data_IF_964278207992
#
_entry.id   IF_964278207992
#
_cell.length_a   1.000
_cell.length_b   1.000
_cell.length_c   1.000
_cell.angle_alpha   90.00
_cell.angle_beta   90.00
_cell.angle_gamma   90.00
#
_symmetry.space_group_name_H-M   'P 1'
#
loop_
_entity.id
_entity.type
_entity.pdbx_description
1 polymer ?
#
# COMPACT_ATOMS: atom_id res chain seq x y z
N UNK A 1 60.00 -13.02 29.32
CA UNK A 1 59.55 -13.58 28.06
C UNK A 1 58.77 -12.68 27.71
N UNK A 2 58.10 -12.06 27.83
CA UNK A 2 57.05 -11.64 27.79
C UNK A 2 57.26 -10.13 26.40
N UNK A 3 58.71 -9.41 26.99
CA UNK A 3 59.50 -9.15 26.05
C UNK A 3 60.28 -9.02 24.58
N UNK A 4 60.32 -10.36 24.82
CA UNK A 4 61.14 -10.62 23.56
C UNK A 4 60.17 -10.80 22.29
N UNK A 5 58.65 -11.57 22.64
CA UNK A 5 57.41 -11.80 21.90
C UNK A 5 57.53 -10.13 21.41
N UNK A 6 57.43 -9.25 21.77
CA UNK A 6 57.28 -7.77 21.45
C UNK A 6 57.96 -7.73 20.69
N UNK A 7 59.16 -7.89 21.10
CA UNK A 7 60.55 -7.15 20.01
C UNK A 7 60.68 -8.24 18.55
N UNK A 8 60.33 -9.35 18.67
CA UNK A 8 60.07 -9.94 17.26
C UNK A 8 59.01 -9.49 16.59
N UNK A 9 58.16 -9.49 17.22
CA UNK A 9 57.00 -8.63 16.37
C UNK A 9 57.45 -7.20 15.63
N UNK A 10 58.41 -6.69 15.87
CA UNK A 10 58.29 -5.45 15.67
C UNK A 10 59.36 -5.82 13.96
N UNK A 11 60.34 -6.64 14.13
CA UNK A 11 60.97 -7.11 13.07
C UNK A 11 60.08 -7.57 11.90
N UNK A 12 59.00 -7.87 12.20
CA UNK A 12 58.20 -8.01 11.01
C UNK A 12 57.19 -7.40 10.19
N UNK A 13 57.38 -6.08 10.64
CA UNK A 13 56.50 -4.88 10.26
C UNK A 13 55.58 -4.52 9.11
N UNK A 14 56.20 -5.19 7.60
CA UNK A 14 55.45 -5.38 6.79
C UNK A 14 54.34 -6.49 6.67
N UNK A 15 54.54 -7.18 7.21
CA UNK A 15 53.56 -8.59 7.07
C UNK A 15 52.16 -8.05 8.69
N UNK A 16 52.76 -7.26 9.43
CA UNK A 16 51.80 -7.65 10.37
C UNK A 16 50.86 -5.95 9.78
N UNK A 17 51.57 -5.04 9.25
CA UNK A 17 50.79 -3.95 8.61
C UNK A 17 50.24 -4.30 7.48
N UNK A 18 49.93 -5.57 6.61
CA UNK A 18 48.96 -6.11 5.57
C UNK A 18 47.79 -6.37 6.11
N UNK A 19 48.01 -7.06 7.25
CA UNK A 19 46.74 -7.73 8.00
C UNK A 19 46.26 -6.81 8.67
N UNK A 20 46.99 -5.60 9.47
CA UNK A 20 46.01 -5.07 10.20
C UNK A 20 45.20 -3.59 9.23
N UNK A 21 45.99 -3.64 7.88
CA UNK A 21 45.21 -2.83 6.67
C UNK A 21 44.14 -3.60 5.99
N UNK A 22 43.83 -5.15 5.81
CA UNK A 22 43.24 -5.74 5.47
C UNK A 22 42.13 -5.92 6.46
N UNK A 23 42.41 -5.93 7.72
CA UNK A 23 40.99 -5.59 8.61
C UNK A 23 40.17 -4.26 8.78
N UNK A 24 41.14 -3.48 8.43
CA UNK A 24 41.01 -1.99 8.11
C UNK A 24 39.99 -1.39 7.07
N UNK A 25 40.45 -2.49 6.37
CA UNK A 25 39.66 -2.00 4.92
C UNK A 25 38.22 -2.70 4.78
N UNK A 26 38.38 -3.92 5.33
CA UNK A 26 37.19 -4.79 6.17
C UNK A 26 36.53 -4.04 6.99
N UNK A 27 36.52 -3.81 7.80
CA UNK A 27 36.37 -3.04 9.19
C UNK A 27 35.29 -1.77 8.23
N UNK A 28 36.20 -0.17 8.01
CA UNK A 28 35.68 0.27 6.76
C UNK A 28 34.32 0.46 5.49
N UNK A 29 34.63 -0.95 4.41
CA UNK A 29 33.44 -1.31 4.28
C UNK A 29 32.05 -1.73 4.94
N UNK A 30 32.20 -2.45 5.48
CA UNK A 30 31.30 -3.27 6.53
C UNK A 30 30.27 -2.54 7.55
N UNK A 31 31.39 -1.95 7.80
CA UNK A 31 30.50 -0.10 8.47
C UNK A 31 29.84 0.48 7.93
N UNK A 32 30.26 0.85 6.42
CA UNK A 32 29.17 1.57 5.61
C UNK A 32 28.06 0.76 4.86
N UNK A 33 28.48 -0.29 5.07
CA UNK A 33 27.48 -1.25 3.57
C UNK A 33 26.29 -1.03 4.17
N UNK A 34 25.71 -1.29 5.90
CA UNK A 34 24.32 -1.17 6.23
C UNK A 34 23.45 0.08 5.65
N UNK A 35 24.78 1.21 5.43
CA UNK A 35 24.15 2.68 4.57
C UNK A 35 23.48 2.26 3.06
N UNK A 36 23.92 1.23 2.24
CA UNK A 36 23.42 0.89 1.70
C UNK A 36 21.87 0.33 1.62
N UNK A 37 22.17 -0.80 2.29
CA UNK A 37 20.56 -1.27 2.71
C UNK A 37 19.47 -0.71 3.24
N UNK A 38 19.76 0.63 4.07
CA UNK A 38 18.82 1.36 4.83
C UNK A 38 18.47 2.44 3.75
N UNK A 39 19.22 2.74 2.50
CA UNK A 39 18.86 3.42 1.60
C UNK A 39 18.14 2.88 0.64
N UNK A 40 18.35 1.68 0.52
CA UNK A 40 17.14 0.74 -0.25
C UNK A 40 15.89 0.58 0.71
N UNK A 41 15.76 0.59 1.97
CA UNK A 41 15.03 0.04 2.95
C UNK A 41 13.68 1.36 2.74
N UNK A 42 14.14 2.63 2.60
CA UNK A 42 13.89 3.76 2.55
C UNK A 42 13.63 4.24 1.16
N UNK A 43 13.95 3.69 0.25
CA UNK A 43 13.70 3.60 -0.97
C UNK A 43 12.56 2.68 -1.16
N UNK A 44 12.35 1.75 -0.70
CA UNK A 44 11.02 0.89 -0.64
C UNK A 44 9.84 1.53 -0.13
N UNK A 45 10.12 2.01 1.19
CA UNK A 45 8.91 2.57 1.94
C UNK A 45 8.61 3.67 1.99
N UNK A 46 9.75 4.70 0.82
CA UNK A 46 8.62 5.59 -0.16
C UNK A 46 7.81 4.83 -1.26
N UNK A 47 8.34 4.11 -1.91
CA UNK A 47 7.43 3.44 -2.66
C UNK A 47 5.99 3.04 -2.12
N UNK A 48 6.03 2.81 -1.09
CA UNK A 48 4.27 2.61 -1.04
C UNK A 48 3.89 3.72 -0.08
N UNK A 49 4.57 4.41 0.30
CA UNK A 49 3.83 5.72 0.88
C UNK A 49 3.28 6.62 -0.54
N UNK A 50 3.91 6.75 -1.69
CA UNK A 50 3.88 7.32 -3.18
C UNK A 50 2.99 6.81 -3.68
N UNK A 51 3.02 5.46 -3.62
CA UNK A 51 1.85 4.88 -4.81
C UNK A 51 0.85 4.71 -4.31
N UNK A 52 -0.38 5.37 -4.75
CA UNK A 52 -1.75 4.60 -4.59
C UNK A 52 -2.56 3.27 -5.03
N UNK A 53 -2.96 2.58 -4.73
CA UNK A 53 -3.45 1.84 -5.27
C UNK A 53 -5.06 1.47 -5.31
N UNK A 54 -5.52 1.78 -6.69
CA UNK A 54 -6.87 1.43 -6.64
C UNK A 54 -7.51 0.69 -6.89
N UNK A 55 -8.97 0.25 -7.03
CA UNK A 55 -9.60 -0.60 -7.55
C UNK A 55 -11.31 0.18 -7.70
N UNK A 56 -12.25 -1.18 -8.42
CA UNK A 56 -12.94 -0.94 -8.95
C UNK A 56 -13.95 -2.27 -8.78
N UNK A 57 -15.08 -2.41 -8.95
CA UNK A 57 -15.99 -3.24 -9.20
C UNK A 57 -16.28 -3.53 -10.29
N UNK A 58 -16.67 -4.44 -11.10
CA UNK A 58 -16.50 -5.02 -12.42
C UNK A 58 -17.62 -5.95 -12.92
N UNK A 59 -18.53 -5.61 -13.32
CA UNK A 59 -19.57 -6.86 -14.16
C UNK A 59 -18.59 -8.45 -14.50
N UNK A 60 -18.52 -9.23 -13.51
CA UNK A 60 -17.94 -10.51 -14.29
C UNK A 60 -17.98 -10.87 -15.40
N UNK A 61 -18.89 -11.05 -15.88
CA UNK A 61 -19.50 -11.16 -17.21
C UNK A 61 -19.30 -10.07 -18.42
N UNK A 62 -18.71 -9.41 -18.32
CA UNK A 62 -17.69 -8.39 -18.87
C UNK A 62 -18.89 -7.27 -19.48
N UNK A 63 -19.85 -6.89 -18.43
CA UNK A 63 -20.86 -5.99 -19.24
C UNK A 63 -20.15 -4.47 -18.38
N UNK A 64 -20.74 -3.20 -19.37
CA UNK A 64 -20.12 -2.41 -18.77
C UNK A 64 -20.84 -1.43 -17.44
N UNK A 65 -22.27 -2.62 -17.06
CA UNK A 65 -23.33 -1.39 -15.97
C UNK A 65 -23.18 -2.97 -15.21
N UNK A 66 -22.31 -2.73 -13.81
CA UNK A 66 -22.48 -3.60 -12.83
C UNK A 66 -23.53 -3.27 -11.98
N UNK A 67 -24.04 -4.57 -11.67
CA UNK A 67 -25.24 -4.50 -10.68
C UNK A 67 -24.68 -4.74 -9.46
N UNK A 68 -24.33 -3.97 -8.20
CA UNK A 68 -23.72 -4.34 -7.35
C UNK A 68 -24.63 -3.67 -6.30
N UNK A 69 -24.88 -5.29 -5.01
CA UNK A 69 -25.69 -5.21 -3.92
C UNK A 69 -24.67 -4.21 -3.41
N UNK A 70 -25.68 -3.37 -2.97
CA UNK A 70 -25.09 -2.45 -1.17
C UNK A 70 -24.35 -2.91 0.15
N UNK A 71 -25.26 -4.05 0.07
CA UNK A 71 -23.77 -4.66 0.93
C UNK A 71 -22.96 -5.36 0.57
N UNK A 72 -22.43 -5.27 -0.57
CA UNK A 72 -20.96 -6.07 -0.99
C UNK A 72 -20.07 -4.47 -0.63
N UNK A 73 -20.41 -3.57 -1.23
CA UNK A 73 -19.88 -1.98 -1.02
C UNK A 73 -19.91 -1.60 0.89
N UNK A 74 -20.69 -2.20 1.33
CA UNK A 74 -20.84 -2.10 2.49
C UNK A 74 -19.19 -2.85 3.16
N UNK A 75 -19.72 -4.60 2.65
CA UNK A 75 -18.44 -5.46 3.33
C UNK A 75 -17.54 -4.79 2.83
N UNK A 76 -16.89 -4.25 1.68
CA UNK A 76 -15.28 -3.51 1.42
C UNK A 76 -15.02 -3.02 2.68
N UNK A 77 -15.92 -1.63 2.84
CA UNK A 77 -15.94 -0.59 3.15
C UNK A 77 -15.53 -0.96 5.15
N UNK A 78 -16.27 -2.07 5.13
CA UNK A 78 -16.17 -2.61 6.87
C UNK A 78 -14.76 -3.24 6.74
N UNK A 79 -13.78 -3.49 5.89
CA UNK A 79 -12.44 -3.87 6.20
C UNK A 79 -11.29 -2.91 6.59
N UNK A 80 -12.05 -1.30 6.43
CA UNK A 80 -10.95 -0.43 7.08
C UNK A 80 -9.99 0.00 6.23
N UNK A 81 -9.74 -0.77 5.30
CA UNK A 81 -8.77 -0.44 4.14
C UNK A 81 -8.49 0.58 3.05
N UNK A 82 -10.08 0.81 3.18
CA UNK A 82 -9.95 1.65 2.07
C UNK A 82 -9.84 2.92 2.45
N UNK A 83 -9.46 4.12 2.23
CA UNK A 83 -8.62 5.50 2.51
C UNK A 83 -9.76 6.45 1.53
N UNK A 84 -10.32 6.45 0.50
CA UNK A 84 -11.25 7.05 -0.35
C UNK A 84 -11.84 6.11 -1.16
N UNK A 85 -13.16 6.52 -1.38
CA UNK A 85 -14.07 5.49 -2.31
C UNK A 85 -14.87 7.03 -2.73
N UNK A 86 -15.65 6.28 -3.87
CA UNK A 86 -16.57 6.98 -4.32
C UNK A 86 -17.80 6.31 -5.52
N UNK A 87 -18.94 6.51 -5.02
CA UNK A 87 -20.00 5.33 -5.59
C UNK A 87 -21.00 6.22 -6.28
N UNK A 88 -21.95 5.35 -6.95
CA UNK A 88 -22.99 6.12 -7.72
C UNK A 88 -23.43 5.32 -8.16
N UNK A 89 -24.80 5.09 -8.36
CA UNK A 89 -26.24 4.90 -8.70
C UNK A 89 -26.82 5.86 -9.46
N UNK A 90 -28.03 4.98 -10.52
CA UNK A 90 -28.79 6.21 -11.34
C UNK A 90 -30.14 5.49 -11.49
N UNK A 91 -30.89 6.23 -11.29
CA UNK A 91 -32.27 6.05 -11.86
C UNK A 91 -33.06 6.87 -12.61
N UNK A 92 -34.03 6.40 -13.18
CA UNK A 92 -34.81 7.49 -14.30
C UNK A 92 -35.49 8.13 -13.25
N UNK A 93 -36.07 9.46 -14.12
CA UNK A 93 -37.16 10.33 -12.83
C UNK A 93 -38.24 10.84 -13.80
N UNK A 94 -39.33 11.23 -13.45
CA UNK A 94 -40.03 12.34 -13.98
C UNK A 94 -40.64 13.28 -12.76
N UNK A 95 -40.86 14.73 -13.49
CA UNK A 95 -41.46 15.49 -12.75
C UNK A 95 -43.20 15.27 -12.66
N UNK A 96 -43.70 15.32 -11.52
CA UNK A 96 -45.02 14.89 -11.21
C UNK A 96 -46.08 15.50 -12.39
N UNK A 97 -45.78 16.98 -12.36
CA UNK A 97 -46.82 18.35 -12.91
C UNK A 97 -47.76 17.28 -14.40
N UNK A 98 -46.74 16.75 -15.31
CA UNK A 98 -47.76 16.25 -16.31
C UNK A 98 -48.58 15.15 -15.96
N UNK A 99 -48.36 14.72 -14.87
CA UNK A 99 -49.19 12.89 -14.19
C UNK A 99 -50.24 13.87 -13.70
N UNK A 100 -49.53 15.18 -12.84
CA UNK A 100 -50.89 16.02 -12.11
C UNK A 100 -51.95 16.25 -12.79
N UNK A 101 -51.08 16.34 -14.11
CA UNK A 101 -52.40 17.40 -14.88
C UNK A 101 -53.26 16.76 -15.42
N UNK A 102 -52.90 15.14 -16.06
CA UNK A 102 -53.65 14.13 -16.59
C UNK A 102 -54.63 13.47 -15.60
N UNK A 103 -54.28 13.61 -14.18
CA UNK A 103 -54.88 13.04 -13.09
C UNK A 103 -56.18 14.29 -12.98
N UNK A 104 -55.82 15.19 -13.22
CA UNK A 104 -56.71 16.19 -12.94
C UNK A 104 -58.11 16.52 -13.98
N UNK A 105 -57.82 15.99 -14.94
CA UNK A 105 -58.78 15.94 -16.02
C UNK A 105 -59.83 14.97 -15.52
N UNK A 106 -59.15 13.98 -14.83
CA UNK A 106 -60.32 12.97 -14.42
C UNK A 106 -61.41 13.04 -13.66
N UNK A 107 -62.50 12.76 -13.90
CA UNK A 107 -64.14 12.68 -12.89
C UNK A 107 -63.52 12.42 -11.61
N UNK A 108 -63.54 13.49 -10.64
CA UNK A 108 -63.57 13.08 -8.70
C UNK A 108 -62.19 14.02 -8.45
N UNK A 109 -61.68 14.17 -9.19
CA UNK A 109 -59.83 14.72 -9.06
C UNK A 109 -60.30 16.47 -9.38
N UNK A 110 -60.61 16.75 -9.87
CA UNK A 110 -60.82 18.27 -10.39
C UNK A 110 -60.75 19.81 -9.30
N UNK A 111 -60.88 19.37 -8.05
CA UNK A 111 -60.80 20.16 -7.03
C UNK A 111 -59.94 19.64 -6.13
N UNK A 112 -59.30 18.89 -6.01
CA UNK A 112 -58.02 18.45 -5.86
C UNK A 112 -57.16 19.22 -5.17
N UNK A 113 -56.40 19.08 -4.44
CA UNK A 113 -55.19 20.59 -3.54
C UNK A 113 -54.03 19.48 -4.75
N UNK A 114 -53.01 20.25 -4.94
CA UNK A 114 -51.94 19.74 -5.41
C UNK A 114 -51.35 18.12 -4.43
N UNK A 115 -51.20 18.58 -3.01
CA UNK A 115 -50.68 17.42 -1.93
C UNK A 115 -52.11 15.81 -2.21
N UNK A 116 -53.57 16.55 -2.45
CA UNK A 116 -53.99 15.54 -2.78
C UNK A 116 -53.92 14.39 -3.74
N UNK A 117 -53.48 15.77 -4.91
CA UNK A 117 -53.26 14.59 -6.64
C UNK A 117 -52.05 14.14 -5.94
N UNK A 118 -51.44 14.43 -5.33
CA UNK A 118 -49.98 13.80 -5.51
C UNK A 118 -49.83 12.32 -4.34
N UNK A 119 -50.83 12.23 -3.53
CA UNK A 119 -51.22 11.58 -3.10
C UNK A 119 -51.97 10.25 -3.69
N UNK A 120 -53.18 10.87 -4.42
CA UNK A 120 -53.83 10.48 -5.84
C UNK A 120 -52.82 9.58 -6.80
N UNK A 121 -52.35 10.11 -6.80
CA UNK A 121 -50.84 9.70 -7.99
C UNK A 121 -50.13 8.63 -7.66
N UNK A 122 -49.78 8.73 -6.28
CA UNK A 122 -49.14 7.34 -5.68
C UNK A 122 -49.66 6.57 -5.47
N UNK A 123 -51.22 5.78 -5.37
CA UNK A 123 -52.13 5.01 -5.74
C UNK A 123 -52.75 4.32 -7.09
N UNK A 124 -52.08 5.47 -7.59
CA UNK A 124 -52.05 5.07 -9.58
C UNK A 124 -50.89 5.26 -10.00
N UNK A 125 -49.73 4.88 -9.58
CA UNK A 125 -48.36 5.69 -10.39
C UNK A 125 -48.47 4.34 -12.00
N UNK A 126 -48.86 2.93 -11.51
CA UNK A 126 -48.79 2.09 -12.13
C UNK A 126 -49.41 2.72 -13.64
N UNK A 127 -50.64 3.15 -13.75
CA UNK A 127 -51.74 3.31 -14.30
C UNK A 127 -51.64 4.01 -15.85
N UNK A 128 -50.43 5.81 -15.01
CA UNK A 128 -50.46 6.49 -15.87
C UNK A 128 -49.51 6.44 -16.72
N UNK A 129 -49.75 6.78 -17.79
CA UNK A 129 -48.74 7.20 -18.99
C UNK A 129 -47.35 8.26 -18.79
N UNK A 130 -46.12 7.85 -18.67
CA UNK A 130 -45.30 9.07 -18.49
C UNK A 130 -44.11 9.43 -19.63
N UNK A 131 -43.88 10.42 -19.65
CA UNK A 131 -43.29 10.73 -20.70
C UNK A 131 -41.69 10.57 -21.09
N UNK A 132 -41.10 10.93 -21.48
CA UNK A 132 -39.40 11.04 -21.84
C UNK A 132 -39.16 11.12 -19.90
N UNK A 133 -37.86 10.01 -19.83
CA UNK A 133 -37.66 10.15 -18.05
C UNK A 133 -36.09 11.24 -18.35
N UNK A 134 -35.82 11.91 -17.30
CA UNK A 134 -34.60 12.22 -16.97
C UNK A 134 -33.83 11.04 -15.87
N UNK A 135 -32.60 11.73 -15.80
CA UNK A 135 -31.65 10.56 -14.93
C UNK A 135 -31.52 11.53 -13.76
N UNK A 136 -31.44 10.56 -13.04
CA UNK A 136 -30.85 11.04 -11.00
C UNK A 136 -30.18 10.48 -10.71
N UNK A 137 -28.66 11.34 -10.71
CA UNK A 137 -27.22 10.31 -10.27
C UNK A 137 -27.70 10.55 -8.90
N UNK A 138 -27.64 9.31 -8.11
CA UNK A 138 -27.10 9.35 -6.66
C UNK A 138 -25.49 8.88 -6.48
N UNK A 139 -25.21 9.99 -5.92
CA UNK A 139 -23.59 9.50 -5.58
C UNK A 139 -23.27 9.89 -3.85
N UNK A 140 -21.72 8.95 -3.68
CA UNK A 140 -21.61 8.98 -2.27
C UNK A 140 -20.02 8.67 -2.22
N UNK A 141 -19.61 8.92 -1.33
CA UNK A 141 -18.04 8.85 -0.93
C UNK A 141 -17.18 9.89 -0.51
N UNK A 142 -16.39 9.66 0.40
CA UNK A 142 -15.15 10.53 0.38
C UNK A 142 -14.47 11.19 -0.93
N UNK A 143 -14.14 10.45 -1.56
CA UNK A 143 -14.16 11.34 -2.99
C UNK A 143 -15.16 12.19 -4.46
N UNK A 144 -16.54 11.76 -3.38
CA UNK A 144 -17.56 12.52 -4.78
C UNK A 144 -17.63 14.42 -4.99
N UNK A 145 -17.08 14.60 -3.91
CA UNK A 145 -16.57 16.11 -3.95
C UNK A 145 -15.39 16.06 -5.20
N UNK A 146 -14.46 15.84 -5.15
CA UNK A 146 -13.34 15.28 -5.93
C UNK A 146 -14.00 14.96 -7.92
N UNK A 147 -14.78 13.90 -7.67
CA UNK A 147 -15.50 13.68 -8.81
C UNK A 147 -16.02 14.11 -9.48
N UNK A 148 -17.25 14.96 -8.65
CA UNK A 148 -17.70 16.20 -9.39
C UNK A 148 -17.29 17.16 -9.73
N UNK A 149 -16.18 17.72 -9.34
CA UNK A 149 -15.56 18.89 -9.44
C UNK A 149 -15.76 19.76 -10.39
N UNK A 150 -16.26 19.14 -11.45
CA UNK A 150 -17.19 19.97 -12.89
C UNK A 150 -18.14 20.56 -12.80
N UNK A 151 -18.78 20.11 -11.30
CA UNK A 151 -20.24 20.97 -11.35
C UNK A 151 -19.78 21.67 -10.52
N UNK A 152 -18.66 22.22 -9.70
CA UNK A 152 -18.36 23.65 -8.83
C UNK A 152 -18.68 24.74 -8.77
N UNK A 153 -18.28 25.00 -10.34
CA UNK A 153 -18.97 26.50 -10.81
C UNK A 153 -19.95 26.61 -11.68
N UNK A 154 -21.10 25.80 -12.01
CA UNK A 154 -21.82 25.79 -12.74
C UNK A 154 -23.52 25.97 -11.82
N UNK A 155 -22.97 25.36 -10.45
CA UNK A 155 -24.48 25.35 -9.26
C UNK A 155 -24.54 26.28 -8.62
N UNK A 156 -25.85 27.04 -8.58
CA UNK A 156 -26.35 28.06 -7.53
C UNK A 156 -26.53 27.13 -6.39
N UNK A 157 -26.13 27.54 -5.42
CA UNK A 157 -26.22 26.87 -4.19
C UNK A 157 -27.34 27.45 -3.33
N UNK A 158 -28.24 26.61 -2.63
CA UNK A 158 -29.03 27.41 -1.73
C UNK A 158 -28.00 27.82 -0.28
N UNK A 159 -28.11 28.83 0.38
CA UNK A 159 -27.28 29.32 1.57
C UNK A 159 -26.95 27.97 2.50
N UNK A 160 -25.61 27.46 2.99
CA UNK A 160 -25.08 26.42 3.72
C UNK A 160 -24.95 25.11 3.33
N UNK A 161 -25.64 25.33 1.82
CA UNK A 161 -25.09 23.78 1.52
C UNK A 161 -23.33 24.00 -0.01
N UNK A 162 -23.32 22.72 -0.13
CA UNK A 162 -22.25 23.00 -1.15
C UNK A 162 -22.29 21.70 -2.02
N UNK A 163 -21.25 21.04 -2.74
CA UNK A 163 -20.87 19.65 -3.51
C UNK A 163 -20.58 18.83 -2.72
N UNK A 164 -20.25 18.83 -1.03
CA UNK A 164 -19.82 18.05 -0.29
C UNK A 164 -21.01 16.94 0.54
N UNK A 165 -21.96 18.16 0.35
CA UNK A 165 -23.52 17.49 1.09
C UNK A 165 -24.25 16.50 0.41
N UNK A 166 -23.74 16.44 -1.21
CA UNK A 166 -24.34 15.70 -2.21
C UNK A 166 -23.32 13.67 -1.59
N UNK A 167 -22.37 13.65 -0.57
CA UNK A 167 -22.17 12.55 -0.07
C UNK A 167 -22.29 12.20 0.87
N UNK A 168 -23.31 12.82 1.59
CA UNK A 168 -23.95 12.37 2.84
C UNK A 168 -25.46 11.83 2.95
N UNK A 169 -26.56 11.65 3.64
CA UNK A 169 -27.64 10.89 4.02
C UNK A 169 -28.92 11.79 3.55
N UNK A 170 -28.80 13.11 3.84
CA UNK A 170 -30.16 14.18 3.78
C UNK A 170 -30.86 14.38 2.40
N UNK A 171 -32.08 14.47 2.34
CA UNK A 171 -32.93 13.94 1.28
C UNK A 171 -33.01 15.13 -0.11
N UNK A 172 -31.96 15.22 -0.19
CA UNK A 172 -31.47 16.95 -1.11
C UNK A 172 -31.21 16.55 -2.83
N UNK A 173 -31.66 17.71 -3.57
CA UNK A 173 -31.27 17.46 -4.69
C UNK A 173 -30.72 18.56 -5.30
N UNK A 174 -30.06 18.36 -6.53
CA UNK A 174 -29.95 19.28 -7.42
C UNK A 174 -30.44 19.09 -8.70
N UNK A 175 -30.58 19.91 -9.34
CA UNK A 175 -31.48 20.24 -10.63
C UNK A 175 -31.45 20.87 -11.60
N UNK A 176 -31.32 20.54 -12.56
CA UNK A 176 -31.82 21.52 -13.67
C UNK A 176 -32.69 23.07 -13.50
N UNK A 177 -32.14 24.05 -13.69
CA UNK A 177 -33.36 25.34 -13.94
C UNK A 177 -34.13 25.28 -14.96
N UNK A 178 -34.35 24.71 -15.85
CA UNK A 178 -35.42 23.74 -16.52
C UNK A 178 -36.30 23.17 -15.64
N UNK A 179 -36.28 22.56 -14.54
CA UNK A 179 -37.35 21.87 -13.94
C UNK A 179 -37.98 22.66 -12.96
N UNK A 180 -38.16 24.31 -13.16
CA UNK A 180 -39.16 25.29 -12.94
C UNK A 180 -39.42 25.34 -11.42
N UNK A 181 -38.29 24.40 -10.39
CA UNK A 181 -38.53 24.42 -9.05
C UNK A 181 -37.94 25.36 -8.23
N UNK A 182 -37.47 26.22 -7.31
CA UNK A 182 -37.33 27.26 -6.65
C UNK A 182 -36.04 26.10 -5.59
N UNK A 183 -34.49 27.46 -5.49
CA UNK A 183 -34.26 26.84 -3.89
C UNK A 183 -34.96 26.90 -2.67
N UNK A 184 -34.85 25.68 -2.40
CA UNK A 184 -35.35 25.58 -0.79
C UNK A 184 -36.96 24.68 -0.85
N UNK A 185 -37.21 24.45 -2.48
CA UNK A 185 -38.29 24.15 -2.52
C UNK A 185 -38.37 22.91 -2.22
N UNK A 186 -39.59 21.42 -2.04
CA UNK A 186 -39.69 20.14 -1.77
C UNK A 186 -40.28 19.73 -3.26
N UNK A 187 -38.84 19.02 -4.44
CA UNK A 187 -38.96 18.06 -4.88
C UNK A 187 -39.71 17.12 -5.36
N UNK A 188 -40.89 16.70 -5.28
CA UNK A 188 -41.51 15.38 -5.82
C UNK A 188 -41.30 14.88 -7.00
N UNK A 189 -40.41 13.36 -6.66
CA UNK A 189 -40.18 13.49 -8.10
C UNK A 189 -40.28 11.44 -8.18
N UNK A 190 -41.17 11.26 -9.29
CA UNK A 190 -41.80 9.79 -9.83
C UNK A 190 -40.11 9.59 -10.12
N UNK A 191 -39.72 7.88 -9.39
CA UNK A 191 -38.61 7.17 -9.57
C UNK A 191 -39.26 6.42 -10.34
N UNK A 192 -38.10 5.83 -11.43
CA UNK A 192 -38.69 4.69 -12.64
C UNK A 192 -37.04 3.81 -12.80
N UNK A 193 -37.39 2.43 -12.65
CA UNK A 193 -36.21 1.43 -13.13
C UNK A 193 -36.54 1.05 -14.27
N UNK A 194 -36.33 1.73 -15.12
CA UNK A 194 -36.47 0.64 -16.68
C UNK A 194 -35.26 -0.25 -16.35
N UNK A 195 -35.97 -1.74 -16.60
CA UNK A 195 -35.34 -2.83 -16.95
C UNK A 195 -35.25 -3.49 -18.27
N UNK A 196 -33.95 -3.61 -18.68
CA UNK A 196 -33.52 -3.64 -20.36
C UNK A 196 -34.61 -4.83 -20.42
N UNK A 197 -35.38 -6.06 -19.84
CA UNK A 197 -36.35 -6.48 -20.24
C UNK A 197 -37.88 -6.29 -20.16
N UNK A 198 -37.90 -4.87 -19.72
CA UNK A 198 -39.29 -4.56 -19.78
C UNK A 198 -39.76 -3.05 -20.71
N UNK A 199 -39.57 -3.77 -22.02
CA UNK A 199 -39.51 -2.52 -23.48
C UNK A 199 -41.33 -2.29 -23.15
N UNK A 200 -41.64 -2.83 -22.21
CA UNK A 200 -43.52 -2.53 -22.41
C UNK A 200 -43.35 -1.52 -21.02
N UNK A 201 -44.47 -0.96 -21.62
CA UNK A 201 -45.20 0.28 -20.29
C UNK A 201 -45.86 -0.39 -19.40
N UNK A 202 -46.45 -1.60 -18.85
CA UNK A 202 -46.85 -1.66 -18.11
C UNK A 202 -45.90 -2.80 -17.31
N UNK A 203 -45.72 -2.49 -15.88
CA UNK A 203 -45.58 -3.11 -14.95
C UNK A 203 -43.99 -2.70 -14.53
N UNK A 204 -43.46 -1.97 -14.97
CA UNK A 204 -42.33 -0.67 -14.67
C UNK A 204 -42.43 -0.50 -12.62
N UNK A 205 -41.35 -0.39 -11.62
CA UNK A 205 -41.95 -0.44 -10.69
C UNK A 205 -41.29 1.16 -10.55
N UNK A 206 -42.66 1.74 -10.04
CA UNK A 206 -42.48 3.51 -9.63
C UNK A 206 -42.70 3.44 -8.29
N UNK A 207 -41.68 5.02 -7.53
CA UNK A 207 -41.96 5.44 -6.51
C UNK A 207 -42.17 7.05 -6.61
N UNK A 208 -42.58 7.87 -5.49
CA UNK A 208 -42.50 9.09 -5.78
C UNK A 208 -41.24 9.03 -4.19
N UNK A 209 -40.35 9.59 -4.70
CA UNK A 209 -39.39 10.48 -3.83
C UNK A 209 -39.59 12.04 -3.30
N UNK A 210 -39.40 12.29 -2.54
CA UNK A 210 -39.45 14.17 -2.01
C UNK A 210 -37.90 13.93 -1.46
N UNK A 211 -37.29 15.12 -2.75
CA UNK A 211 -36.16 15.60 -2.14
C UNK A 211 -35.98 17.21 -1.45
N UNK A 212 -35.51 17.57 -0.83
CA UNK A 212 -35.23 19.12 -0.81
C UNK A 212 -34.36 19.63 -2.13
N UNK A 213 -34.60 20.81 -2.79
CA UNK A 213 -34.04 21.50 -4.00
C UNK A 213 -32.84 22.35 -3.50
N UNK A 214 -31.56 21.89 -2.92
CA UNK A 214 -30.27 22.96 -2.46
C UNK A 214 -29.50 23.03 -3.63
N UNK A 215 -29.65 22.87 -5.09
CA UNK A 215 -28.59 23.56 -6.20
C UNK A 215 -29.49 23.48 -7.08
N UNK A 216 -29.45 24.38 -8.57
CA UNK A 216 -29.61 24.53 -9.42
C UNK A 216 -28.64 24.70 -10.49
N UNK A 217 -28.77 24.31 -11.74
CA UNK A 217 -27.58 24.64 -12.66
C UNK A 217 -28.43 24.67 -14.28
N UNK A 218 -27.60 25.69 -14.92
CA UNK A 218 -28.59 26.81 -15.95
C UNK A 218 -27.64 25.69 -18.03
N UNK A 219 -27.02 24.69 -17.74
CA UNK A 219 -26.49 24.15 -18.17
C UNK A 219 -26.28 22.82 -18.22
N UNK A 220 -27.11 21.74 -19.32
CA UNK A 220 -26.98 20.53 -19.13
C UNK A 220 -25.53 19.69 -19.30
N UNK A 221 -25.84 19.18 -17.69
CA UNK A 221 -24.13 18.44 -17.39
C UNK A 221 -23.59 17.28 -17.96
N UNK A 222 -24.22 17.12 -18.80
CA UNK A 222 -24.22 14.93 -19.11
C UNK A 222 -23.12 15.01 -20.42
N UNK A 223 -21.99 14.92 -20.86
CA UNK A 223 -21.36 14.93 -22.09
C UNK A 223 -22.35 13.03 -22.56
N UNK A 224 -22.68 12.72 -23.11
CA UNK A 224 -23.27 11.63 -23.73
C UNK A 224 -24.73 11.08 -23.49
N UNK A 225 -25.50 11.44 -22.76
CA UNK A 225 -26.79 11.69 -22.53
C UNK A 225 -27.47 12.42 -22.98
N UNK A 226 -27.89 11.79 -24.52
CA UNK A 226 -28.72 12.88 -25.51
C UNK A 226 -30.05 12.77 -25.15
N UNK A 227 -30.42 14.20 -24.95
CA UNK A 227 -31.65 14.67 -24.19
C UNK A 227 -32.54 14.73 -23.29
N UNK A 228 -31.76 13.78 -22.29
CA UNK A 228 -32.31 13.66 -20.54
C UNK A 228 -31.30 14.77 -20.37
N UNK A 229 -32.28 15.63 -19.17
CA UNK A 229 -31.75 16.24 -17.73
C UNK A 229 -30.86 15.62 -16.52
N UNK A 230 -30.29 15.93 -16.51
CA UNK A 230 -29.33 15.37 -15.13
C UNK A 230 -29.85 15.79 -14.07
N UNK A 231 -29.99 15.10 -12.90
CA UNK A 231 -30.62 15.47 -11.76
C UNK A 231 -29.25 15.06 -10.74
N UNK A 232 -28.76 15.43 -9.41
CA UNK A 232 -27.99 14.65 -8.66
C UNK A 232 -28.99 15.04 -7.41
N UNK A 233 -27.77 13.64 -6.62
CA UNK A 233 -28.67 13.47 -5.08
C UNK A 233 -27.68 12.14 -4.14
N UNK A 234 -27.60 12.31 -2.82
CA UNK A 234 -26.83 11.85 -2.55
C UNK A 234 -27.53 10.26 -2.48
N UNK A 235 -26.41 9.18 -2.63
CA UNK A 235 -26.60 7.38 -2.98
C UNK A 235 -27.70 7.44 -1.95
N UNK A 236 -27.32 7.51 -0.52
CA UNK A 236 -28.19 7.01 0.59
C UNK A 236 -29.23 7.44 0.89
N UNK A 237 -29.46 8.77 0.46
CA UNK A 237 -30.79 9.13 0.85
C UNK A 237 -31.69 8.80 -0.50
N UNK A 238 -31.44 8.29 -1.64
CA UNK A 238 -32.06 7.80 -2.52
C UNK A 238 -32.08 5.75 -2.41
N UNK A 239 -31.01 5.53 -1.74
CA UNK A 239 -31.34 3.88 -1.15
C UNK A 239 -32.27 4.15 0.21
N UNK A 240 -32.44 5.26 1.01
CA UNK A 240 -33.77 5.38 1.88
C UNK A 240 -34.97 5.14 1.76
N UNK A 241 -34.55 5.98 0.45
CA UNK A 241 -36.47 6.29 -0.04
C UNK A 241 -37.19 4.73 0.09
N UNK A 242 -38.41 5.29 0.70
CA UNK A 242 -39.27 4.17 1.56
C UNK A 242 -39.94 3.22 0.03
N UNK A 243 -39.41 1.97 -0.15
CA UNK A 243 -40.11 1.15 -1.24
C UNK A 243 -38.71 0.39 -2.01
N UNK A 244 -37.55 1.62 -2.02
CA UNK A 244 -36.42 0.99 -2.90
C UNK A 244 -35.79 -0.30 -3.00
N UNK A 245 -36.08 -0.65 -1.93
CA UNK A 245 -35.37 -2.34 -1.75
C UNK A 245 -36.05 -3.26 -2.31
N UNK A 246 -37.70 -2.75 -2.10
CA UNK A 246 -38.80 -3.95 -2.22
C UNK A 246 -39.14 -3.89 -3.84
N UNK A 247 -38.94 -2.56 -4.20
CA UNK A 247 -39.51 -2.29 -5.78
C UNK A 247 -38.69 -2.28 -6.74
N UNK A 248 -37.22 -1.75 -6.22
CA UNK A 248 -36.49 -1.73 -7.32
C UNK A 248 -35.06 -2.37 -7.39
N UNK A 249 -34.97 -2.93 -6.70
CA UNK A 249 -33.69 -4.09 -6.30
C UNK A 249 -32.55 -3.37 -6.28
N UNK A 250 -32.06 -1.87 -5.27
CA UNK A 250 -31.56 -1.00 -5.78
C UNK A 250 -29.92 -1.74 -5.80
N UNK A 251 -29.32 -1.21 -6.80
CA UNK A 251 -28.24 -1.74 -7.17
C UNK A 251 -27.17 -0.70 -7.28
N UNK A 252 -26.10 -0.71 -7.20
CA UNK A 252 -24.61 0.04 -7.71
C UNK A 252 -24.38 -0.08 -8.42
N UNK A 253 -24.32 1.37 -9.18
CA UNK A 253 -23.84 0.59 -10.72
C UNK A 253 -22.21 1.14 -11.09
N UNK A 254 -21.70 2.03 -9.60
CA UNK A 254 -20.15 1.79 -9.58
C UNK A 254 -19.53 2.19 -8.73
N UNK A 255 -18.37 1.52 -7.93
CA UNK A 255 -17.82 1.88 -6.86
C UNK A 255 -16.15 1.71 -7.44
N UNK A 256 -15.85 2.54 -6.94
CA UNK A 256 -14.19 3.01 -6.99
C UNK A 256 -13.81 3.27 -5.12
N UNK A 257 -12.73 2.69 -5.60
CA UNK A 257 -11.81 2.71 -3.99
C UNK A 257 -10.50 2.96 -4.43
N UNK A 258 -9.90 3.61 -3.57
CA UNK A 258 -8.09 3.67 -3.20
C UNK A 258 -7.96 3.18 -1.87
N UNK A 259 -6.87 2.31 -1.71
CA UNK A 259 -6.59 1.90 -0.08
C UNK A 259 -5.86 2.89 0.17
N UNK A 260 -5.86 2.68 1.75
CA UNK A 260 -4.91 3.05 2.89
C UNK A 260 -3.88 3.39 2.72
N UNK A 261 -3.33 2.32 2.54
CA UNK A 261 -2.07 2.25 2.59
C UNK A 261 -1.46 1.04 1.64
N UNK A 262 -0.90 1.31 0.65
CA UNK A 262 -0.47 0.76 -0.56
C UNK A 262 0.47 -0.83 0.06
N UNK A 263 0.63 -0.84 1.59
CA UNK A 263 1.31 -2.28 1.95
C UNK A 263 0.12 -3.29 2.22
N UNK A 264 -1.02 -2.92 2.63
CA UNK A 264 -2.14 -3.73 2.71
C UNK A 264 -3.02 -4.56 1.48
N UNK A 265 -2.30 -3.89 0.64
CA UNK A 265 -2.85 -5.14 -0.37
C UNK A 265 -3.01 -6.58 -0.88
N UNK A 266 -2.02 -6.95 0.05
CA UNK A 266 -2.02 -8.64 0.16
C UNK A 266 -3.19 -9.17 1.29
N UNK A 267 -3.27 -8.13 2.53
CA UNK A 267 -4.36 -8.22 3.02
C UNK A 267 -5.58 -8.55 2.71
N UNK A 268 -6.08 -7.14 1.65
CA UNK A 268 -7.03 -6.55 1.28
C UNK A 268 -7.41 -7.58 0.19
N UNK A 269 -6.57 -8.41 -0.89
CA UNK A 269 -6.64 -9.11 -1.62
C UNK A 269 -6.97 -10.74 -0.84
N UNK A 270 -6.76 -11.25 0.18
CA UNK A 270 -7.31 -12.36 0.87
C UNK A 270 -8.32 -11.38 1.87
N UNK A 271 -8.92 -10.68 1.94
CA UNK A 271 -10.01 -10.23 2.14
C UNK A 271 -11.22 -10.16 1.31
N UNK A 272 -10.68 -9.92 0.13
CA UNK A 272 -12.17 -10.11 -1.08
C UNK A 272 -12.09 -11.38 -1.44
N UNK A 273 -11.15 -12.41 -1.63
CA UNK A 273 -11.26 -13.97 -1.53
C UNK A 273 -12.33 -14.15 -0.36
N UNK A 274 -12.15 -13.71 1.04
CA UNK A 274 -13.13 -14.12 1.69
C UNK A 274 -14.61 -13.29 1.58
N UNK A 275 -14.44 -13.01 1.22
CA UNK A 275 -15.82 -11.96 0.41
C UNK A 275 -16.75 -12.56 -0.61
N UNK A 276 -15.21 -13.22 -1.24
CA UNK A 276 -15.89 -13.95 -2.60
C UNK A 276 -15.67 -13.53 -4.00
N UNK A 277 -14.93 -12.20 -4.06
CA UNK A 277 -15.28 -11.03 -5.07
C UNK A 277 -13.64 -11.64 -5.72
N UNK A 278 -13.06 -12.46 -5.61
CA UNK A 278 -12.64 -12.63 -6.50
C UNK A 278 -12.72 -13.77 -7.55
N UNK A 279 -13.71 -14.22 -7.49
CA UNK A 279 -14.53 -15.28 -8.33
C UNK A 279 -15.78 -15.46 -8.19
N UNK A 280 -16.58 -14.04 -8.59
CA UNK A 280 -17.91 -14.31 -8.00
C UNK A 280 -18.57 -14.13 -9.49
N UNK A 281 -19.44 -14.70 -9.94
CA UNK A 281 -19.78 -15.13 -11.13
C UNK A 281 -20.74 -13.48 -11.56
N UNK A 282 -20.91 -13.02 -10.98
CA UNK A 282 -22.04 -11.46 -11.23
C UNK A 282 -20.95 -10.33 -11.22
N UNK A 283 -20.15 -9.70 -10.20
CA UNK A 283 -19.44 -9.00 -9.75
C UNK A 283 -17.75 -9.51 -8.92
N UNK A 284 -16.78 -8.99 -9.21
CA UNK A 284 -15.45 -9.09 -9.07
C UNK A 284 -14.62 -7.97 -8.74
N UNK A 285 -13.66 -8.04 -7.90
CA UNK A 285 -12.94 -6.37 -7.48
C UNK A 285 -11.66 -6.66 -8.28
N UNK A 286 -11.70 -5.54 -8.94
CA UNK A 286 -10.40 -5.20 -10.04
C UNK A 286 -9.36 -4.26 -9.17
N UNK A 287 -8.12 -4.73 -9.30
CA UNK A 287 -7.07 -3.66 -8.17
C UNK A 287 -6.04 -3.38 -9.16
N UNK A 288 -5.64 -2.38 -9.12
CA UNK A 288 -4.90 -1.96 -10.04
C UNK A 288 -3.37 -2.02 -9.25
N UNK A 289 -2.65 -2.88 -8.86
CA UNK A 289 -1.40 -2.70 -8.11
C UNK A 289 0.33 -3.16 -9.14
N UNK A 290 -0.36 -3.37 -10.49
CA UNK A 290 0.67 -3.06 -11.20
C UNK A 290 1.91 -2.15 -11.09
N UNK A 291 1.70 -1.06 -10.73
CA UNK A 291 2.66 0.07 -10.67
C UNK A 291 3.35 -0.40 -9.33
N UNK A 292 2.38 -0.75 -8.26
CA UNK A 292 3.26 -1.11 -6.82
C UNK A 292 4.28 -2.30 -7.45
N UNK A 293 3.56 -3.26 -7.86
CA UNK A 293 4.27 -4.55 -8.09
C UNK A 293 5.55 -4.41 -9.14
N UNK A 294 5.56 -3.49 -9.58
CA UNK A 294 6.71 -3.44 -10.52
C UNK A 294 8.09 -2.64 -10.15
N UNK A 295 7.46 -1.30 -8.92
CA UNK A 295 8.33 -0.67 -8.24
C UNK A 295 8.77 -1.71 -6.66
N UNK A 296 8.45 -2.20 -6.21
CA UNK A 296 8.32 -2.65 -5.01
C UNK A 296 9.26 -3.72 -5.40
N UNK A 297 9.27 -5.27 -6.23
CA UNK A 297 9.46 -6.21 -6.53
C UNK A 297 10.92 -6.56 -6.84
N UNK A 298 11.81 -5.64 -8.03
CA UNK A 298 13.03 -5.52 -7.68
C UNK A 298 13.72 -4.65 -6.33
N UNK A 299 13.06 -3.57 -5.80
CA UNK A 299 13.53 -3.07 -4.45
C UNK A 299 14.18 -3.97 -3.51
N UNK A 300 12.59 -5.15 -3.58
CA UNK A 300 12.79 -6.00 -2.34
C UNK A 300 14.01 -7.35 -2.45
N UNK A 301 14.42 -7.59 -3.91
CA UNK A 301 14.97 -8.60 -4.51
C UNK A 301 16.33 -7.51 -4.74
N UNK A 302 16.62 -6.78 -4.70
CA UNK A 302 17.95 -5.46 -4.48
C UNK A 302 17.88 -5.67 -3.06
N UNK A 303 17.26 -6.00 -1.84
CA UNK A 303 17.31 -5.67 -0.13
C UNK A 303 17.65 -6.78 -0.54
N UNK A 304 16.83 -8.00 -0.75
CA UNK A 304 17.62 -9.59 -0.30
C UNK A 304 18.99 -9.60 -1.16
N UNK A 305 19.63 -9.62 -2.16
CA UNK A 305 20.55 -9.63 -2.39
C UNK A 305 21.77 -8.98 -1.74
N UNK A 306 21.50 -7.57 -1.30
CA UNK A 306 22.20 -6.90 -0.47
C UNK A 306 22.65 -7.30 1.07
N UNK A 307 21.79 -7.88 1.92
CA UNK A 307 21.55 -9.07 2.81
C UNK A 307 22.35 -10.25 2.75
N UNK A 308 22.03 -10.54 1.40
CA UNK A 308 23.21 -11.96 1.22
C UNK A 308 24.33 -11.64 0.89
N UNK A 309 25.04 -10.39 0.16
CA UNK A 309 26.32 -9.81 -0.22
C UNK A 309 26.90 -9.74 1.44
N UNK A 310 26.27 -8.97 2.26
CA UNK A 310 27.14 -8.70 3.60
C UNK A 310 27.21 -10.07 4.75
N UNK A 311 25.96 -11.01 4.48
CA UNK A 311 26.30 -11.86 4.55
C UNK A 311 27.58 -13.21 4.08
N UNK A 312 28.27 -13.15 3.13
CA UNK A 312 29.42 -13.22 2.43
C UNK A 312 30.41 -12.55 2.63
N UNK A 313 30.49 -11.14 2.81
CA UNK A 313 30.88 -10.46 3.52
C UNK A 313 31.80 -10.70 4.61
N UNK A 314 31.24 -11.10 5.92
CA UNK A 314 31.14 -11.40 7.11
C UNK A 314 32.04 -13.01 6.95
N UNK A 315 31.70 -13.97 6.00
CA UNK A 315 32.28 -15.19 5.81
C UNK A 315 33.78 -14.86 5.22
N UNK A 316 33.35 -13.89 4.12
CA UNK A 316 34.92 -13.38 3.89
C UNK A 316 35.96 -13.02 5.10
N UNK A 317 35.33 -11.77 5.70
CA UNK A 317 36.52 -11.85 7.04
C UNK A 317 36.72 -12.56 7.75
N UNK A 318 35.65 -13.96 8.00
CA UNK A 318 36.27 -15.02 8.80
C UNK A 318 37.28 -15.88 8.12
N UNK A 319 37.23 -16.07 7.11
CA UNK A 319 38.31 -16.79 6.10
C UNK A 319 39.96 -16.03 6.03
N UNK A 320 40.10 -14.99 6.01
CA UNK A 320 40.44 -13.98 6.18
C UNK A 320 41.27 -13.87 7.41
N UNK A 321 40.61 -14.08 8.87
CA UNK A 321 41.53 -14.25 10.14
C UNK A 321 42.00 -15.75 9.89
N UNK A 322 41.28 -16.91 8.96
CA UNK A 322 41.58 -18.03 9.37
C UNK A 322 43.26 -18.19 8.40
N UNK A 323 43.48 -17.30 6.97
CA UNK A 323 44.14 -17.65 6.22
C UNK A 323 45.52 -16.52 6.75
N UNK A 324 45.18 -15.43 7.84
CA UNK A 324 46.15 -14.80 8.01
C UNK A 324 46.60 -15.63 9.19
N UNK A 325 46.13 -15.87 10.35
CA UNK A 325 46.05 -16.95 11.68
C UNK A 325 47.06 -18.19 11.26
N UNK A 326 46.53 -18.96 9.42
CA UNK A 326 47.29 -19.88 9.57
C UNK A 326 48.83 -19.43 8.52
N UNK A 327 48.79 -18.43 8.07
CA UNK A 327 50.27 -18.41 7.42
C UNK A 327 51.21 -17.94 8.74
N UNK A 328 50.63 -17.06 9.78
CA UNK A 328 51.78 -16.62 10.78
C UNK A 328 51.72 -18.33 11.43
N UNK A 329 51.61 -18.57 11.99
CA UNK A 329 51.56 -19.87 12.18
C UNK A 329 52.47 -20.62 11.41
N UNK A 330 52.17 -20.69 10.74
CA UNK A 330 53.37 -21.91 9.42
C UNK A 330 54.47 -20.79 9.29
N UNK A 331 54.32 -19.81 9.35
CA UNK A 331 55.84 -19.05 8.77
C UNK A 331 56.82 -19.08 10.68
N UNK A 332 55.95 -19.15 11.57
CA UNK A 332 56.53 -19.31 12.74
C UNK A 332 56.61 -20.66 13.35
N UNK A 333 56.35 -21.67 12.58
CA UNK A 333 56.80 -23.74 12.84
C UNK A 333 57.95 -23.55 13.56
N UNK A 334 59.39 -23.39 13.55
CA UNK A 334 60.75 -23.42 13.96
C UNK A 334 60.30 -22.60 15.13
N UNK A 335 59.89 -21.39 15.45
CA UNK A 335 59.75 -21.05 16.62
C UNK A 335 58.94 -21.36 17.63
N UNK A 336 57.68 -21.82 17.02
CA UNK A 336 56.70 -23.13 18.19
C UNK A 336 57.72 -24.02 18.33
N UNK A 337 58.35 -24.68 17.27
CA UNK A 337 59.02 -25.85 17.98
C UNK A 337 60.17 -26.05 19.58
N UNK A 338 61.00 -25.02 19.06
CA UNK A 338 61.74 -24.53 20.08
C UNK A 338 60.90 -24.25 21.20
N UNK A 339 60.07 -23.29 21.48
CA UNK A 339 59.14 -23.41 22.66
C UNK A 339 58.79 -24.17 23.23
N UNK A 340 58.45 -25.32 22.18
CA UNK A 340 57.73 -26.31 22.96
C UNK A 340 58.70 -27.55 23.39
N UNK A 341 60.00 -27.55 22.67
CA UNK A 341 60.95 -28.16 23.57
C UNK A 341 61.61 -27.18 24.84
N UNK A 342 61.18 -25.80 24.95
CA UNK A 342 61.53 -25.26 26.19
C UNK A 342 60.19 -25.10 27.54
N UNK A 343 59.53 -26.24 27.20
CA UNK A 343 58.55 -26.56 27.95
C UNK A 343 56.91 -26.04 28.23
N UNK A 344 56.79 -25.66 27.25
CA UNK A 344 55.43 -24.92 26.48
C UNK A 344 54.38 -25.54 26.34
N UNK A 345 53.57 -24.93 26.84
CA UNK A 345 52.06 -26.10 26.37
C UNK A 345 51.73 -25.26 25.27
N UNK A 346 51.13 -26.23 24.12
CA UNK A 346 50.10 -26.31 23.06
C UNK A 346 49.36 -24.97 23.30
N UNK A 347 48.32 -25.09 24.47
CA UNK A 347 47.75 -24.07 24.81
C UNK A 347 48.55 -22.59 24.72
N UNK A 348 49.09 -22.48 25.89
CA UNK A 348 49.99 -21.10 25.44
C UNK A 348 50.44 -20.57 24.44
N UNK A 349 50.98 -21.47 23.29
CA UNK A 349 50.90 -21.12 22.17
C UNK A 349 50.18 -20.54 21.49
N UNK A 350 48.94 -21.36 21.91
CA UNK A 350 47.69 -20.75 20.76
C UNK A 350 47.44 -19.24 21.09
N UNK A 351 47.17 -19.37 22.35
CA UNK A 351 46.29 -18.19 23.07
C UNK A 351 47.75 -16.98 22.76
N UNK A 352 48.45 -17.06 22.78
CA UNK A 352 49.84 -16.14 22.42
C UNK A 352 49.43 -15.56 20.90
N UNK A 353 49.67 -16.83 19.84
CA UNK A 353 49.29 -16.47 18.55
C UNK A 353 47.88 -15.53 17.94
N UNK A 354 46.81 -16.33 18.98
CA UNK A 354 45.38 -15.38 19.17
C UNK A 354 45.19 -14.02 19.65
N UNK A 355 46.24 -13.94 20.95
CA UNK A 355 46.46 -12.40 21.37
C UNK A 355 47.25 -11.47 20.66
N UNK A 356 48.12 -12.22 19.83
CA UNK A 356 48.66 -11.44 18.59
C UNK A 356 47.44 -10.57 17.44
N UNK A 357 47.08 -12.11 16.98
CA UNK A 357 45.68 -11.67 16.00
C UNK A 357 44.75 -10.61 16.42
N UNK A 358 44.38 -10.53 17.73
CA UNK A 358 43.38 -9.97 18.51
C UNK A 358 44.15 -8.20 18.49
N UNK A 359 45.08 -8.22 19.01
CA UNK A 359 45.99 -6.84 18.70
C UNK A 359 46.29 -6.29 17.56
N UNK A 360 46.22 -7.18 16.52
CA UNK A 360 46.50 -6.70 14.94
C UNK A 360 44.40 -6.41 14.67
N UNK A 361 43.63 -7.02 14.90
CA UNK A 361 42.34 -6.90 14.52
C UNK A 361 41.66 -5.89 15.34
N UNK A 362 42.52 -5.24 16.77
CA UNK A 362 41.53 -3.97 17.12
C UNK A 362 42.62 -3.08 16.84
N UNK A 363 43.75 -2.93 15.77
CA UNK A 363 44.53 -2.00 15.42
C UNK A 363 44.11 -1.56 13.96
N UNK A 364 43.78 -2.50 13.34
CA UNK A 364 42.45 -2.51 11.94
C UNK A 364 41.44 -1.91 12.40
N UNK A 365 40.27 -2.25 13.34
CA UNK A 365 39.59 -1.53 14.03
C UNK A 365 39.49 -0.02 13.86
N UNK A 366 40.43 0.28 15.18
CA UNK A 366 40.78 1.31 15.44
C UNK A 366 41.15 2.61 14.46
N UNK A 367 41.71 1.84 12.98
CA UNK A 367 41.80 2.54 11.87
C UNK A 367 40.39 3.19 10.66
N UNK A 368 40.07 1.39 10.47
CA UNK A 368 38.97 1.28 9.75
C UNK A 368 37.55 2.17 10.34
N UNK A 369 37.11 2.01 12.17
CA UNK A 369 36.21 2.37 11.97
C UNK A 369 35.77 4.29 12.22
N UNK A 370 37.09 4.98 12.62
CA UNK A 370 37.11 6.35 12.38
C UNK A 370 37.20 6.49 10.40
N UNK A 371 37.88 6.15 9.88
CA UNK A 371 37.79 6.17 8.54
C UNK A 371 36.16 6.13 7.95
N UNK A 372 35.46 4.98 8.34
CA UNK A 372 33.82 4.49 7.89
C UNK A 372 33.52 5.72 8.27
N UNK A 373 33.61 6.30 9.69
CA UNK A 373 32.48 7.12 10.17
C UNK A 373 32.76 8.57 9.49
N UNK A 374 33.89 8.59 8.79
CA UNK A 374 34.05 10.37 7.63
C UNK A 374 33.76 10.00 6.74
N UNK A 375 33.26 8.94 6.26
CA UNK A 375 32.69 8.48 4.73
C UNK A 375 31.02 8.60 5.11
N UNK A 376 30.71 8.07 6.29
CA UNK A 376 29.43 7.92 6.67
C UNK A 376 28.60 9.13 7.20
N UNK A 377 29.68 10.18 7.26
CA UNK A 377 28.64 11.62 7.97
C UNK A 377 28.36 12.01 9.44
N UNK A 378 29.10 10.78 10.14
CA UNK A 378 29.53 10.92 11.28
C UNK A 378 28.75 10.00 12.17
N UNK A 379 29.11 10.44 13.62
CA UNK A 379 28.97 9.20 14.64
C UNK A 379 27.25 8.90 14.99
N UNK A 380 26.83 9.80 14.44
CA UNK A 380 25.29 9.64 14.70
C UNK A 380 24.50 8.10 13.79
N UNK A 381 24.93 7.70 13.50
CA UNK A 381 24.80 6.44 12.40
C UNK A 381 25.36 5.44 12.65
N UNK A 382 26.52 5.23 13.19
CA UNK A 382 27.45 4.18 13.35
C UNK A 382 26.53 2.63 14.55
N UNK A 383 26.46 1.90 13.45
CA UNK A 383 26.12 0.55 14.71
C UNK A 383 27.45 0.15 15.28
N UNK A 384 27.43 0.67 16.41
CA UNK A 384 29.16 -0.25 17.09
C UNK A 384 28.77 -1.58 17.47
N UNK A 385 27.60 -2.24 17.35
CA UNK A 385 27.53 -3.76 17.06
C UNK A 385 28.30 -4.36 15.47
N UNK A 386 28.54 -3.46 14.93
CA UNK A 386 29.31 -3.94 13.23
C UNK A 386 30.46 -4.30 13.55
N UNK A 387 31.29 -3.31 14.40
CA UNK A 387 32.91 -3.45 14.72
C UNK A 387 32.52 -4.74 15.42
N UNK A 388 31.98 -5.33 16.54
CA UNK A 388 32.73 -6.33 17.37
C UNK A 388 32.23 -7.76 16.81
N UNK A 389 31.01 -7.88 15.97
CA UNK A 389 30.97 -8.62 14.96
C UNK A 389 31.94 -9.21 13.63
N UNK A 390 32.74 -8.25 13.16
CA UNK A 390 33.82 -8.03 12.68
C UNK A 390 35.24 -8.47 13.28
N UNK A 391 34.98 -7.93 14.74
CA UNK A 391 36.00 -8.61 15.75
C UNK A 391 35.60 -10.29 15.99
N UNK A 392 34.54 -10.31 16.34
CA UNK A 392 34.28 -12.11 16.39
C UNK A 392 34.62 -12.54 14.93
N UNK A 393 34.10 -12.45 13.92
CA UNK A 393 34.53 -13.07 12.63
C UNK A 393 35.44 -13.35 12.56
N UNK A 394 36.10 -12.62 12.13
CA UNK A 394 38.14 -12.35 12.36
C UNK A 394 38.31 -13.86 13.18
N UNK A 395 38.36 -13.15 14.72
CA UNK A 395 39.14 -13.99 15.61
C UNK A 395 38.56 -15.33 15.41
N UNK A 396 37.45 -15.77 15.44
CA UNK A 396 36.67 -17.05 15.23
C UNK A 396 37.36 -17.52 13.94
N UNK A 397 37.70 -17.29 12.92
CA UNK A 397 38.39 -17.49 12.18
C UNK A 397 39.65 -18.03 12.13
N UNK A 398 40.88 -16.89 12.95
CA UNK A 398 41.97 -16.78 14.24
C UNK A 398 42.14 -18.17 14.36
N UNK A 399 41.01 -18.47 15.54
CA UNK A 399 41.16 -19.37 16.49
C UNK A 399 41.23 -20.96 15.77
N UNK A 400 40.30 -21.54 14.71
CA UNK A 400 40.38 -22.58 14.02
C UNK A 400 41.24 -22.64 13.39
N UNK A 401 42.40 -21.68 12.90
CA UNK A 401 43.15 -21.72 12.14
C UNK A 401 44.72 -21.94 13.29
N UNK A 402 44.52 -21.59 14.77
CA UNK A 402 45.25 -21.68 15.52
C UNK A 402 45.45 -23.27 16.32
N UNK A 403 44.07 -23.47 16.53
CA UNK A 403 43.28 -25.23 16.16
C UNK A 403 43.77 -25.99 16.21
N UNK A 404 44.10 -25.73 14.61
CA UNK A 404 45.01 -26.94 13.22
C UNK A 404 46.51 -26.82 13.19
N UNK A 405 47.07 -25.73 13.63
CA UNK A 405 48.20 -25.51 13.83
C UNK A 405 48.84 -26.41 15.00
N UNK A 406 48.09 -26.27 16.12
CA UNK A 406 48.94 -26.39 17.48
C UNK A 406 48.54 -28.32 17.87
N UNK A 407 48.23 -29.00 16.90
CA UNK A 407 48.11 -30.36 16.80
C UNK A 407 48.95 -31.20 16.38
N UNK A 408 50.32 -30.58 15.47
CA UNK A 408 51.18 -31.24 14.57
C UNK A 408 52.52 -31.55 15.47
N UNK A 409 52.75 -33.10 15.72
CA UNK A 409 53.83 -33.35 16.40
C UNK A 409 54.85 -33.20 16.18
N UNK A 410 56.01 -32.45 17.39
CA UNK A 410 57.21 -31.62 17.54
C UNK A 410 57.89 -32.03 16.20
N UNK A 411 58.19 -33.56 16.24
CA UNK A 411 59.48 -34.29 15.48
C UNK A 411 59.16 -34.17 13.75
N UNK A 412 57.76 -34.01 13.37
CA UNK A 412 57.20 -33.97 11.82
C UNK A 412 57.61 -32.28 11.71
N UNK A 413 57.78 -31.46 12.82
CA UNK A 413 57.55 -29.96 12.17
C UNK A 413 58.89 -29.70 11.94
N UNK A 414 59.92 -30.46 12.19
CA UNK A 414 61.13 -30.34 12.02
C UNK A 414 61.54 -30.97 10.87
N UNK A 415 61.41 -32.40 10.30
CA UNK A 415 61.59 -33.12 9.21
C UNK A 415 61.55 -32.93 8.04
N UNK A 416 60.73 -31.74 7.69
CA UNK A 416 60.21 -31.34 6.37
C UNK A 416 61.33 -29.87 5.74
N UNK A 417 62.50 -30.08 6.19
CA UNK A 417 63.46 -29.11 5.34
C UNK A 417 64.45 -29.75 4.73
N UNK A 418 64.24 -30.63 3.87
CA UNK A 418 64.95 -31.51 2.82
C UNK A 418 64.06 -31.88 1.84
#
# INVERSE_FOLDING_TARGET
MRTLHWKMNLRRGKSNLLTALLVALSAAFLMIYPGFIAGAEAELDAAYDQIEVTGWLINAAGYDDPMIPPQTCDAILETGMIGRWFAYSYVHFNLPDEALEKLAEDPGYEDMSREELLAALELRLSDIGLGTADVLFGVSGADAEVTLQRLKGSIVWLEGYSLADLAGDEAICVLPEESGLALGEEAALILRVLNEDSFTERGEPRMIARFKVVGLYGIPMGGNFTDAAVAYCPLEAMRQTPGADERFQFAIRSFSFALRNSRDVPAFKEALIGLALDRNETVRAAIDDRILQGTVAPIEKNIALLYGVQTLLYALVTGAGFLTCFLFTRARKPEFAVMRMLGQSPLSLMLGALAEQAALCALGLGIGTPLALLVSGGPSTADWRIPALIAACYLAGAATAALLGAHGKPLTLLRRRE
#
